data_IF_527162143791
#
_entry.id   IF_527162143791
#
_cell.length_a   1.000
_cell.length_b   1.000
_cell.length_c   1.000
_cell.angle_alpha   90.00
_cell.angle_beta   90.00
_cell.angle_gamma   90.00
#
_symmetry.space_group_name_H-M   'P 1'
#
loop_
_entity.id
_entity.type
_entity.pdbx_description
1 polymer ?
#
# COMPACT_ATOMS: atom_id res chain seq x y z
N UNK A 1 -21.61 11.99 1.37
CA UNK A 1 -21.56 10.29 1.51
C UNK A 1 -20.92 9.05 2.59
N UNK A 2 -21.88 9.70 3.33
CA UNK A 2 -21.43 8.83 4.58
C UNK A 2 -21.68 7.68 4.96
N UNK A 3 -22.19 6.91 5.12
CA UNK A 3 -22.83 5.76 5.78
C UNK A 3 -22.56 4.29 4.93
N UNK A 4 -21.36 3.98 3.97
CA UNK A 4 -21.98 2.48 3.03
C UNK A 4 -20.92 2.10 3.32
N UNK A 5 -21.01 0.87 3.67
CA UNK A 5 -20.09 -0.20 4.33
C UNK A 5 -20.17 -1.19 3.09
N UNK A 6 -19.16 -1.69 2.86
CA UNK A 6 -18.06 -2.03 1.52
C UNK A 6 -16.55 -2.11 1.04
N UNK A 7 -16.01 -3.14 0.02
CA UNK A 7 -14.74 -2.72 -0.23
C UNK A 7 -14.54 -1.26 -1.39
N UNK A 8 -13.97 -0.67 -0.79
CA UNK A 8 -13.99 0.76 -1.59
C UNK A 8 -12.26 1.01 -1.89
N UNK A 9 -11.49 0.27 -2.13
CA UNK A 9 -10.10 0.54 -2.09
C UNK A 9 -9.98 -0.01 -3.40
N UNK A 10 -8.91 0.68 -4.26
CA UNK A 10 -8.58 0.40 -5.09
C UNK A 10 -7.18 0.64 -5.55
N UNK A 11 -6.78 -0.14 -6.38
CA UNK A 11 -5.27 -0.31 -6.57
C UNK A 11 -4.97 0.37 -7.57
N UNK A 12 -3.62 1.76 -6.77
CA UNK A 12 -2.95 2.10 -8.70
C UNK A 12 -2.04 1.71 -8.76
N UNK A 13 -1.38 1.44 -10.53
CA UNK A 13 -0.53 0.87 -10.72
C UNK A 13 0.51 2.02 -11.25
N UNK A 14 1.89 2.10 -10.75
CA UNK A 14 2.75 3.35 -11.05
C UNK A 14 4.02 2.72 -11.72
N UNK A 15 4.23 2.99 -12.89
CA UNK A 15 5.66 2.59 -14.02
C UNK A 15 6.29 3.93 -13.57
N UNK A 16 7.21 3.63 -12.44
CA UNK A 16 8.11 4.95 -12.75
C UNK A 16 9.57 4.41 -13.10
N UNK A 17 10.02 4.87 -14.18
CA UNK A 17 11.74 4.78 -14.19
C UNK A 17 12.60 6.06 -14.00
N UNK A 18 13.45 5.18 -13.50
CA UNK A 18 14.83 5.87 -12.70
C UNK A 18 15.72 6.63 -14.02
N UNK A 19 15.76 8.10 -13.77
CA UNK A 19 16.77 8.39 -14.51
C UNK A 19 18.10 8.53 -13.40
N UNK A 20 18.99 8.27 -13.82
CA UNK A 20 20.02 8.37 -12.88
C UNK A 20 20.85 9.83 -12.90
N UNK A 21 20.44 10.32 -14.48
CA UNK A 21 20.71 12.17 -14.80
C UNK A 21 20.26 13.19 -13.82
N UNK A 22 19.39 13.02 -13.18
CA UNK A 22 18.58 13.66 -12.13
C UNK A 22 18.82 13.75 -10.93
N UNK A 23 18.70 14.35 -10.23
CA UNK A 23 19.04 15.28 -8.94
C UNK A 23 17.99 14.55 -8.14
N UNK A 24 18.02 14.31 -6.95
CA UNK A 24 16.74 13.61 -5.82
C UNK A 24 15.65 14.38 -6.13
N UNK A 25 15.85 15.82 -6.21
CA UNK A 25 14.68 16.70 -5.93
C UNK A 25 13.91 16.82 -7.18
N UNK A 26 14.98 16.55 -8.22
CA UNK A 26 13.90 16.76 -9.45
C UNK A 26 12.90 15.53 -9.72
N UNK A 27 13.90 14.04 -9.19
CA UNK A 27 13.40 13.12 -9.15
C UNK A 27 11.81 12.90 -8.58
N UNK A 28 12.11 13.65 -6.84
CA UNK A 28 10.93 13.52 -6.35
C UNK A 28 9.62 14.13 -6.90
N UNK A 29 10.12 15.40 -7.69
CA UNK A 29 9.23 15.83 -8.54
C UNK A 29 8.20 15.63 -9.84
N UNK A 30 9.01 14.77 -10.28
CA UNK A 30 8.69 13.36 -11.40
C UNK A 30 7.62 12.58 -10.53
N UNK A 31 8.25 11.94 -9.29
CA UNK A 31 7.31 11.56 -9.09
C UNK A 31 5.88 11.53 -8.62
N UNK A 32 6.50 12.66 -7.99
CA UNK A 32 4.77 14.01 -7.50
C UNK A 32 3.72 14.13 -8.58
N UNK A 33 4.57 14.44 -10.30
CA UNK A 33 3.64 14.10 -10.89
C UNK A 33 2.67 12.94 -11.70
N UNK A 34 4.09 12.06 -11.40
CA UNK A 34 3.46 10.62 -12.12
C UNK A 34 2.20 10.13 -11.13
N UNK A 35 2.08 10.61 -9.59
CA UNK A 35 1.13 9.81 -8.44
C UNK A 35 0.22 10.60 -8.76
N UNK A 36 0.19 12.12 -9.07
CA UNK A 36 -0.85 12.72 -9.19
C UNK A 36 -1.80 12.44 -10.09
N UNK A 37 -0.93 12.18 -11.75
CA UNK A 37 -1.71 11.63 -12.74
C UNK A 37 -2.30 10.53 -12.44
N UNK A 38 -2.09 9.55 -11.89
CA UNK A 38 -2.45 8.34 -12.01
C UNK A 38 -4.09 8.83 -11.21
N UNK A 39 -3.52 9.46 -9.75
CA UNK A 39 -4.87 9.73 -9.48
C UNK A 39 -6.25 10.07 -9.95
N UNK A 40 -5.78 10.67 -11.13
CA UNK A 40 -6.74 11.16 -12.07
C UNK A 40 -7.48 9.98 -12.23
N UNK A 41 -7.08 9.22 -12.52
CA UNK A 41 -7.74 8.28 -13.52
C UNK A 41 -7.70 6.90 -12.04
N UNK A 42 -8.14 7.50 -10.79
CA UNK A 42 -8.52 6.18 -9.99
C UNK A 42 -9.64 5.16 -9.56
N UNK A 43 -10.40 6.14 -10.52
CA UNK A 43 -11.79 4.97 -10.36
C UNK A 43 -11.79 3.85 -11.66
N UNK A 44 -10.51 3.63 -12.04
CA UNK A 44 -9.98 2.43 -13.30
C UNK A 44 -10.03 1.42 -11.90
N UNK A 45 -10.53 0.30 -12.03
CA UNK A 45 -10.93 -1.07 -11.27
C UNK A 45 -9.26 -1.65 -11.85
N UNK A 46 -8.27 -2.14 -10.84
CA UNK A 46 -7.14 -2.36 -11.37
C UNK A 46 -7.22 -3.84 -12.37
N UNK A 47 -8.22 -4.77 -11.95
CA UNK A 47 -8.76 -5.68 -12.61
C UNK A 47 -9.02 -5.53 -14.02
N UNK A 48 -9.77 -4.33 -14.63
CA UNK A 48 -9.82 -3.79 -15.67
C UNK A 48 -8.17 -3.22 -16.49
N UNK A 49 -7.62 -3.16 -15.75
CA UNK A 49 -6.32 -2.59 -16.57
C UNK A 49 -5.90 -4.42 -16.85
N UNK A 50 -5.16 -5.19 -15.72
CA UNK A 50 -5.42 -6.43 -15.90
C UNK A 50 -6.01 -6.88 -17.06
N UNK A 51 -7.59 -7.25 -17.63
CA UNK A 51 -7.85 -7.49 -18.50
C UNK A 51 -7.18 -7.02 -20.04
N UNK A 52 -7.26 -5.48 -19.31
CA UNK A 52 -6.53 -4.85 -20.73
C UNK A 52 -5.16 -5.03 -21.46
N UNK A 53 -4.66 -5.05 -20.54
CA UNK A 53 -2.68 -5.62 -20.92
C UNK A 53 -2.80 -6.88 -21.52
N UNK A 54 -4.01 -7.38 -21.20
CA UNK A 54 -3.62 -9.00 -21.73
C UNK A 54 -2.33 -9.69 -21.51
N UNK A 55 -2.05 -9.95 -20.19
CA UNK A 55 -0.66 -10.30 -19.69
C UNK A 55 -1.36 -11.89 -19.89
N UNK A 56 -0.05 -12.75 -19.74
CA UNK A 56 -0.33 -14.18 -20.20
C UNK A 56 -0.12 -14.25 -17.84
N UNK A 57 -1.01 -15.27 -17.64
CA UNK A 57 -1.29 -15.33 -16.67
C UNK A 57 -0.11 -16.29 -16.11
N UNK A 58 0.46 -15.57 -14.48
CA UNK A 58 1.41 -16.69 -14.23
C UNK A 58 1.01 -17.06 -12.50
N UNK A 59 0.64 -17.94 -12.30
CA UNK A 59 -0.04 -18.04 -10.95
C UNK A 59 1.06 -17.90 -9.69
N UNK A 60 2.41 -17.86 -10.37
CA UNK A 60 3.58 -17.99 -9.16
C UNK A 60 3.82 -16.03 -8.72
N UNK A 61 2.83 -15.22 -9.60
CA UNK A 61 3.11 -13.60 -8.94
C UNK A 61 2.09 -13.01 -9.56
N UNK A 62 2.17 -11.77 -8.91
CA UNK A 62 0.78 -10.64 -9.68
C UNK A 62 1.27 -10.34 -10.89
N UNK A 63 -0.34 -10.26 -11.97
CA UNK A 63 0.00 -9.74 -13.00
C UNK A 63 0.83 -8.74 -13.01
N UNK A 64 0.62 -7.40 -12.79
CA UNK A 64 1.61 -5.85 -12.82
C UNK A 64 2.81 -5.74 -12.41
N UNK A 65 2.63 -5.73 -10.82
CA UNK A 65 3.43 -5.44 -9.96
C UNK A 65 3.75 -6.78 -8.88
N UNK A 66 4.73 -6.63 -8.44
CA UNK A 66 5.02 -7.03 -7.06
C UNK A 66 5.32 -6.89 -6.12
N UNK A 67 5.58 -5.44 -6.13
CA UNK A 67 5.67 -4.63 -4.77
C UNK A 67 4.60 -3.52 -4.74
N UNK A 68 4.23 -3.78 -3.52
CA UNK A 68 3.19 -2.56 -2.79
C UNK A 68 3.38 -1.64 -1.88
N UNK A 69 3.05 -0.06 -1.95
CA UNK A 69 3.06 0.37 -1.62
C UNK A 69 1.92 1.54 -0.98
N UNK A 70 2.03 1.10 0.59
CA UNK A 70 0.81 2.12 0.88
C UNK A 70 1.10 3.23 1.94
N UNK A 71 0.49 4.42 2.39
CA UNK A 71 0.69 5.53 3.04
C UNK A 71 -0.81 5.26 3.83
N UNK A 72 -0.86 5.29 4.90
CA UNK A 72 -2.48 4.98 5.80
C UNK A 72 -2.09 6.12 6.91
N UNK A 73 -2.94 6.93 7.13
CA UNK A 73 -3.47 7.61 8.26
C UNK A 73 -4.84 7.49 8.64
N UNK A 74 -4.37 6.40 10.11
CA UNK A 74 -5.43 5.69 10.69
C UNK A 74 -6.05 7.11 11.82
N UNK A 75 -6.89 8.01 10.90
CA UNK A 75 -6.92 8.95 12.08
C UNK A 75 -7.24 8.82 13.61
N UNK A 76 -6.30 9.50 14.62
CA UNK A 76 -5.77 9.45 15.75
C UNK A 76 -7.36 9.41 16.33
N UNK A 77 -8.23 10.34 15.72
CA UNK A 77 -9.94 10.42 16.33
C UNK A 77 -10.20 9.08 16.61
N UNK A 78 -9.77 7.88 15.91
CA UNK A 78 -10.71 6.41 16.26
C UNK A 78 -10.43 6.06 17.80
N UNK A 79 -9.16 6.68 18.14
CA UNK A 79 -9.02 5.85 19.95
C UNK A 79 -9.38 6.60 20.83
N UNK A 80 -10.69 7.81 20.46
CA UNK A 80 -10.83 8.34 21.24
C UNK A 80 -12.62 7.84 21.51
N UNK A 81 -13.32 6.75 20.16
CA UNK A 81 -14.56 6.73 20.51
C UNK A 81 -14.42 5.45 21.12
N UNK A 82 -13.76 5.44 21.87
CA UNK A 82 -13.90 3.65 22.79
C UNK A 82 -14.48 4.05 23.94
N UNK A 83 -15.68 4.69 23.96
CA UNK A 83 -15.95 4.98 25.46
C UNK A 83 -16.68 3.54 26.48
N UNK A 84 -16.68 4.47 27.81
CA UNK A 84 -16.95 3.01 28.33
C UNK A 84 -18.42 1.96 28.12
N UNK A 85 -18.63 2.04 26.91
CA UNK A 85 -20.27 1.45 26.59
C UNK A 85 -19.97 1.10 25.06
N UNK A 86 -18.58 1.13 24.75
CA UNK A 86 -18.16 0.47 23.21
C UNK A 86 -18.45 -0.84 24.01
N UNK A 87 -19.46 -1.83 22.49
CA UNK A 87 -19.20 -3.62 22.67
C UNK A 87 -17.66 -3.31 21.48
N UNK A 88 -17.05 -2.61 21.23
CA UNK A 88 -15.59 -2.80 20.49
C UNK A 88 -14.54 -2.33 21.74
N UNK A 89 -14.03 -3.63 22.13
CA UNK A 89 -12.85 -3.63 22.64
C UNK A 89 -11.33 -2.94 21.97
N UNK A 90 -10.77 -2.20 21.84
CA UNK A 90 -8.79 -2.15 21.65
C UNK A 90 -8.66 -3.66 21.34
N UNK A 91 -8.20 -3.95 20.32
CA UNK A 91 -7.33 -5.06 20.07
C UNK A 91 -5.72 -4.96 20.47
N UNK A 92 -5.27 -5.41 21.41
CA UNK A 92 -4.08 -5.46 22.02
C UNK A 92 -2.98 -6.39 21.48
N UNK A 93 -3.23 -6.60 20.82
CA UNK A 93 -2.27 -7.92 20.07
C UNK A 93 -1.80 -7.34 18.92
N UNK A 94 -0.38 -7.56 18.46
CA UNK A 94 -0.15 -7.15 17.30
C UNK A 94 -0.96 -7.59 15.90
N UNK A 95 -1.13 -6.44 14.55
CA UNK A 95 -1.93 -7.00 13.59
C UNK A 95 -0.39 -7.56 12.87
N UNK A 96 0.05 -8.73 12.91
CA UNK A 96 0.41 -9.57 11.63
C UNK A 96 -0.09 -9.91 10.79
N UNK A 97 0.12 -9.39 10.18
CA UNK A 97 -0.25 -9.96 8.62
C UNK A 97 0.64 -10.76 8.13
N UNK A 98 0.53 -11.95 9.04
CA UNK A 98 1.14 -13.52 8.52
C UNK A 98 1.20 -13.71 6.93
N UNK A 99 0.62 -13.43 5.49
CA UNK A 99 0.01 -13.58 4.60
C UNK A 99 0.74 -12.59 3.88
N UNK A 100 1.38 -12.84 3.00
CA UNK A 100 2.23 -12.05 2.34
C UNK A 100 1.66 -12.24 0.88
N UNK A 101 0.60 -10.91 0.58
CA UNK A 101 -0.36 -11.37 -0.86
C UNK A 101 0.67 -10.89 -2.18
N UNK A 102 1.57 -9.62 -1.96
CA UNK A 102 2.56 -9.53 -2.76
C UNK A 102 4.38 -9.89 -2.51
N UNK A 103 5.20 -9.87 -3.14
CA UNK A 103 6.52 -10.51 -3.34
C UNK A 103 6.97 -9.76 -1.94
N UNK A 104 6.86 -8.24 -1.98
CA UNK A 104 7.05 -7.14 -0.58
C UNK A 104 6.14 -6.15 -0.88
N UNK A 105 5.65 -5.80 0.70
CA UNK A 105 4.65 -4.68 0.67
C UNK A 105 5.30 -4.11 2.11
N UNK A 106 5.28 -2.48 1.89
CA UNK A 106 5.54 -1.91 2.78
C UNK A 106 4.64 -1.04 3.30
N UNK A 107 4.35 -0.44 4.35
CA UNK A 107 2.74 -0.08 4.54
C UNK A 107 3.42 1.39 5.56
N UNK A 108 3.23 2.37 5.39
CA UNK A 108 3.90 3.73 6.54
C UNK A 108 2.65 4.13 7.28
N UNK A 109 2.21 4.23 8.34
CA UNK A 109 1.45 4.67 8.93
C UNK A 109 2.06 6.22 10.11
N UNK A 110 1.05 7.56 9.16
CA UNK A 110 2.12 8.84 9.97
C UNK A 110 0.92 9.29 11.00
N UNK A 111 0.13 8.64 11.03
CA UNK A 111 -0.59 9.10 12.05
C UNK A 111 -0.29 9.69 13.38
N UNK A 112 0.73 9.20 14.06
CA UNK A 112 1.71 9.74 15.19
C UNK A 112 2.76 10.28 14.85
N UNK A 113 3.75 10.91 16.04
CA UNK A 113 4.57 11.78 16.16
C UNK A 113 5.79 11.44 15.53
N UNK A 114 5.63 10.01 14.88
CA UNK A 114 6.39 9.22 14.37
C UNK A 114 6.04 8.71 13.00
N UNK A 115 7.02 8.41 11.60
CA UNK A 115 6.59 7.22 10.81
C UNK A 115 6.41 5.48 11.14
N UNK A 116 5.58 5.19 11.45
CA UNK A 116 5.87 3.26 11.90
C UNK A 116 5.84 3.18 10.40
N UNK A 117 6.94 2.15 9.77
CA UNK A 117 6.81 1.76 8.78
C UNK A 117 6.88 0.04 8.87
N UNK A 118 6.42 -1.14 8.23
CA UNK A 118 6.33 -2.31 8.36
C UNK A 118 6.48 -2.76 6.91
N UNK A 119 6.80 -3.63 6.85
CA UNK A 119 7.28 -4.87 6.11
C UNK A 119 6.82 -6.22 5.74
N UNK A 120 5.61 -6.47 5.15
CA UNK A 120 5.53 -7.73 4.54
C UNK A 120 5.36 -8.25 3.28
N UNK A 121 6.51 -9.73 3.77
CA UNK A 121 6.88 -10.21 2.66
C UNK A 121 6.90 -11.87 2.73
N UNK A 122 7.29 -12.14 1.29
CA UNK A 122 7.34 -13.78 0.98
C UNK A 122 8.70 -14.77 1.55
N UNK A 123 8.28 -15.18 2.32
CA UNK A 123 9.58 -15.79 2.92
C UNK A 123 10.24 -17.10 2.30
N UNK A 124 9.38 -17.35 1.05
CA UNK A 124 9.92 -18.41 0.19
C UNK A 124 11.08 -17.30 -0.56
N UNK A 125 10.39 -16.17 -0.85
CA UNK A 125 11.71 -14.88 -1.55
C UNK A 125 13.07 -14.13 -0.91
N UNK A 126 12.46 -13.83 0.54
CA UNK A 126 12.71 -13.33 1.11
C UNK A 126 13.43 -13.52 2.63
N UNK A 127 15.01 -13.47 3.23
CA UNK A 127 15.38 -13.51 4.72
C UNK A 127 14.86 -12.53 4.91
N UNK A 128 15.00 -12.55 6.28
CA UNK A 128 14.39 -11.37 7.57
C UNK A 128 15.62 -10.65 7.39
N UNK A 129 17.07 -11.14 7.50
CA UNK A 129 18.35 -10.41 7.17
C UNK A 129 18.50 -9.45 6.25
N UNK A 130 17.53 -9.46 4.78
CA UNK A 130 17.85 -8.74 4.08
C UNK A 130 16.80 -7.83 4.03
N UNK A 131 15.93 -8.22 4.56
CA UNK A 131 14.85 -7.28 5.07
C UNK A 131 14.91 -6.08 5.93
N UNK A 132 15.48 -6.16 6.74
CA UNK A 132 16.05 -5.74 8.29
C UNK A 132 17.67 -4.82 7.88
N UNK A 133 18.47 -5.03 6.46
CA UNK A 133 19.36 -4.30 6.01
C UNK A 133 19.16 -2.98 6.02
#
# INVERSE_FOLDING_TARGET
>A
MGGLIGFFVNTLVLRAELDFNLDISDYLVHISSLVSSAQIHQDVPFEKLVDELGLDHDASRHPVFQVMFGLESFGSESKTYYGLDSFLLPYEGSLHYDVAKFDLTTMIDDSGDSLLCSFTYSTALFRESTVKE
#
